data_IF_189252705400
#
_entry.id   IF_189252705400
#
_cell.length_a   1.000
_cell.length_b   1.000
_cell.length_c   1.000
_cell.angle_alpha   90.00
_cell.angle_beta   90.00
_cell.angle_gamma   90.00
#
_symmetry.space_group_name_H-M   'P 1'
#
loop_
_entity.id
_entity.type
_entity.pdbx_description
1 polymer ?
#
# COMPACT_ATOMS: atom_id res chain seq x y z
N UNK A 1 -13.36 -7.98 -6.27
CA UNK A 1 -12.16 -8.14 -4.81
C UNK A 1 -10.73 -7.49 -5.54
N UNK A 2 -10.39 -6.64 -5.19
CA UNK A 2 -9.00 -6.37 -5.97
C UNK A 2 -7.76 -7.71 -5.41
N UNK A 3 -6.68 -7.54 -6.79
CA UNK A 3 -5.86 -8.71 -6.36
C UNK A 3 -5.04 -8.48 -5.04
N UNK A 4 -4.76 -10.14 -4.27
CA UNK A 4 -3.75 -9.76 -2.91
C UNK A 4 -2.37 -8.94 -3.63
N UNK A 5 -1.97 -8.09 -2.28
CA UNK A 5 -0.52 -7.10 -2.00
C UNK A 5 0.44 -8.17 -2.11
N UNK A 6 1.43 -7.72 -3.29
CA UNK A 6 2.79 -8.84 -2.74
C UNK A 6 3.84 -8.04 -2.13
N UNK A 7 3.63 -8.51 -0.76
CA UNK A 7 4.69 -7.88 0.82
C UNK A 7 5.83 -9.03 0.87
N UNK A 8 6.89 -8.36 1.09
CA UNK A 8 8.07 -8.51 0.91
C UNK A 8 8.43 -7.58 2.50
N UNK A 9 8.99 -8.20 3.82
CA UNK A 9 9.91 -8.25 4.59
C UNK A 9 10.94 -8.94 5.12
N UNK A 10 12.41 -7.86 5.09
CA UNK A 10 13.54 -8.70 5.46
C UNK A 10 13.95 -8.26 6.20
N UNK A 11 14.44 -9.35 7.36
CA UNK A 11 15.24 -8.69 8.50
C UNK A 11 16.34 -8.27 8.44
N UNK A 12 17.20 -6.92 8.45
CA UNK A 12 18.36 -6.39 8.23
C UNK A 12 18.99 -5.80 9.23
N UNK A 13 20.11 -5.74 9.27
CA UNK A 13 21.38 -5.34 10.38
C UNK A 13 20.77 -4.11 11.15
N UNK A 14 20.12 -3.16 10.10
CA UNK A 14 20.03 -1.92 10.78
C UNK A 14 18.33 -1.27 10.63
N UNK A 15 17.46 -2.49 10.22
CA UNK A 15 16.32 -2.43 10.48
C UNK A 15 15.41 -3.59 9.34
N UNK A 16 13.92 -3.75 9.02
CA UNK A 16 13.44 -4.63 8.50
C UNK A 16 13.27 -3.81 7.13
N UNK A 17 13.35 -4.10 6.20
CA UNK A 17 13.21 -3.83 4.97
C UNK A 17 11.79 -3.97 4.14
N UNK A 18 10.84 -3.42 4.38
CA UNK A 18 8.95 -3.78 3.55
C UNK A 18 9.09 -3.20 2.44
N UNK A 19 8.82 -4.30 1.73
CA UNK A 19 8.25 -3.72 0.18
C UNK A 19 6.87 -4.02 -0.04
N UNK A 20 6.23 -3.40 -0.82
CA UNK A 20 4.48 -3.93 -0.91
C UNK A 20 4.07 -3.52 -2.69
N UNK A 21 3.91 -4.55 -2.86
CA UNK A 21 2.99 -4.24 -4.82
C UNK A 21 1.78 -4.20 -4.24
N UNK A 22 0.93 -3.20 -4.94
CA UNK A 22 -0.88 -3.19 -4.73
C UNK A 22 -1.28 -3.11 -5.79
N UNK A 23 -2.17 -4.11 -6.46
CA UNK A 23 -2.89 -4.22 -7.31
C UNK A 23 -3.92 -2.78 -7.51
N UNK A 24 -3.66 -1.71 -7.89
CA UNK A 24 -4.43 -0.63 -8.17
C UNK A 24 -4.77 0.01 -9.26
N UNK A 25 -5.56 0.69 -10.03
CA UNK A 25 -5.75 1.56 -11.02
C UNK A 25 -5.21 3.06 -10.87
N UNK A 26 -5.56 3.24 -9.54
CA UNK A 26 -4.67 4.71 -9.51
C UNK A 26 -5.39 5.94 -10.29
N UNK A 27 -6.66 6.09 -10.69
CA UNK A 27 -7.10 7.25 -11.91
C UNK A 27 -6.81 8.04 -11.37
N UNK A 28 -6.05 9.53 -12.05
CA UNK A 28 -5.77 10.73 -11.59
C UNK A 28 -7.21 11.86 -11.68
N UNK A 29 -8.12 11.52 -12.09
CA UNK A 29 -9.14 12.48 -12.31
C UNK A 29 -8.86 13.00 -13.62
N UNK A 30 -7.46 12.90 -14.30
CA UNK A 30 -7.26 14.16 -15.42
C UNK A 30 -7.12 13.44 -16.81
N UNK A 31 -7.71 12.33 -16.99
CA UNK A 31 -7.66 11.17 -17.71
C UNK A 31 -9.13 11.78 -18.56
N UNK A 32 -9.40 11.64 -19.68
CA UNK A 32 -10.50 11.93 -20.68
C UNK A 32 -10.80 10.52 -21.37
N UNK A 33 -12.22 10.24 -21.53
CA UNK A 33 -12.79 9.44 -22.18
C UNK A 33 -13.00 9.74 -23.18
N UNK A 34 -13.32 8.46 -24.60
CA UNK A 34 -13.81 8.53 -25.80
C UNK A 34 -14.36 10.04 -26.26
N UNK A 35 -15.83 10.33 -25.18
CA UNK A 35 -16.42 11.44 -25.70
C UNK A 35 -15.83 12.68 -24.94
N UNK A 36 -14.63 12.51 -24.93
CA UNK A 36 -13.78 13.62 -24.31
C UNK A 36 -14.18 14.21 -22.56
N UNK A 37 -14.53 13.65 -22.19
CA UNK A 37 -15.30 13.59 -20.11
C UNK A 37 -14.14 13.21 -19.55
N UNK A 38 -13.87 13.94 -18.69
CA UNK A 38 -13.15 13.71 -17.41
C UNK A 38 -13.40 12.19 -16.33
N UNK A 39 -12.25 11.29 -16.36
CA UNK A 39 -12.44 10.06 -15.46
C UNK A 39 -12.86 10.46 -14.66
N UNK A 40 -13.62 10.07 -13.39
CA UNK A 40 -13.25 10.65 -12.28
C UNK A 40 -12.57 9.81 -11.54
N UNK A 41 -11.25 10.90 -10.39
CA UNK A 41 -10.16 9.92 -9.59
C UNK A 41 -10.65 8.99 -8.89
N UNK A 42 -9.97 7.99 -8.81
CA UNK A 42 -10.02 6.43 -8.10
C UNK A 42 -8.61 6.23 -7.82
N UNK A 43 -8.18 6.48 -6.78
CA UNK A 43 -6.75 6.15 -6.07
C UNK A 43 -7.29 5.73 -4.36
N UNK A 44 -5.84 4.84 -4.07
CA UNK A 44 -5.49 4.90 -2.73
C UNK A 44 -5.51 5.91 -1.50
N UNK A 45 -6.49 6.48 -0.90
CA UNK A 45 -6.21 7.25 -0.32
C UNK A 45 -5.37 7.39 0.94
N UNK A 46 -5.49 6.30 1.73
CA UNK A 46 -4.54 5.22 2.97
C UNK A 46 -3.86 4.30 3.26
N UNK A 47 -2.63 4.51 3.25
CA UNK A 47 -2.09 2.93 3.79
C UNK A 47 -1.57 3.14 5.21
N UNK A 48 -1.65 1.65 5.80
CA UNK A 48 -1.43 1.45 7.30
C UNK A 48 -0.45 0.38 7.37
N UNK A 49 0.62 0.45 7.75
CA UNK A 49 1.62 -0.88 7.85
C UNK A 49 1.50 -0.63 9.53
N UNK A 50 1.38 -2.16 9.60
CA UNK A 50 1.60 -2.09 11.52
C UNK A 50 1.97 -3.15 11.24
N UNK A 51 3.09 -3.49 12.63
CA UNK A 51 3.44 -4.78 13.13
C UNK A 51 3.46 -5.04 14.32
N UNK A 52 3.28 -6.39 14.56
CA UNK A 52 2.52 -7.06 15.92
C UNK A 52 1.30 -6.62 16.59
N UNK A 53 0.14 -5.70 15.37
CA UNK A 53 -0.45 -4.77 16.13
C UNK A 53 -0.43 -3.10 16.03
N UNK A 54 0.91 -2.65 15.91
CA UNK A 54 1.31 -0.85 16.40
C UNK A 54 2.09 -0.92 15.25
N UNK A 55 1.11 0.49 14.46
CA UNK A 55 1.60 0.90 13.44
C UNK A 55 2.50 1.60 13.53
N UNK A 56 3.66 1.18 12.31
CA UNK A 56 5.04 1.36 11.87
C UNK A 56 5.02 2.30 10.92
N UNK A 57 4.02 2.78 9.66
CA UNK A 57 3.92 3.46 8.54
C UNK A 57 2.15 3.36 8.81
N UNK A 58 2.24 5.35 8.86
CA UNK A 58 0.79 5.74 8.39
C UNK A 58 0.82 6.83 7.08
N UNK A 59 0.12 6.49 6.13
CA UNK A 59 0.46 7.13 4.93
C UNK A 59 -1.15 7.63 4.18
N UNK A 60 -0.80 9.16 3.54
CA UNK A 60 -1.80 9.86 3.15
C UNK A 60 -1.55 9.73 1.58
N UNK A 61 -1.98 9.43 0.65
CA UNK A 61 -1.83 9.43 -0.84
C UNK A 61 -2.83 10.18 -1.67
N UNK A 62 -1.98 10.78 -2.75
CA UNK A 62 -3.18 11.35 -3.60
C UNK A 62 -3.10 10.56 -5.05
N UNK A 63 -3.93 11.11 -5.93
CA UNK A 63 -4.10 10.98 -7.40
C UNK A 63 -2.49 10.81 -8.17
N UNK A 64 -1.86 11.78 -7.72
CA UNK A 64 -0.72 11.39 -8.10
C UNK A 64 0.61 10.21 -7.94
N UNK A 65 0.19 9.10 -7.19
CA UNK A 65 0.74 8.28 -7.39
C UNK A 65 0.44 7.33 -8.24
N UNK A 66 1.72 6.47 -9.17
CA UNK A 66 0.84 5.45 -10.22
C UNK A 66 0.53 4.28 -9.65
N UNK A 67 -0.21 4.14 -11.28
CA UNK A 67 -0.40 2.60 -11.45
C UNK A 67 -0.09 1.41 -10.58
N UNK A 68 -0.83 0.65 -9.83
CA UNK A 68 0.16 -0.52 -9.12
C UNK A 68 1.03 0.00 -8.45
N UNK A 69 0.96 1.10 -7.18
CA UNK A 69 1.77 1.28 -6.48
C UNK A 69 2.70 0.37 -5.71
N UNK A 70 3.53 0.74 -5.65
CA UNK A 70 4.89 0.47 -5.07
C UNK A 70 5.51 1.29 -4.00
N UNK A 71 5.36 0.35 -2.74
CA UNK A 71 5.69 1.04 -1.38
C UNK A 71 7.22 0.76 -1.02
N UNK A 72 8.04 1.28 -0.60
CA UNK A 72 9.08 0.46 -0.07
C UNK A 72 9.51 1.71 0.95
N UNK A 73 9.28 0.88 2.15
CA UNK A 73 10.12 1.85 3.57
C UNK A 73 11.37 1.07 4.21
N UNK A 74 11.63 1.41 5.41
CA UNK A 74 12.47 0.89 6.74
C UNK A 74 11.73 1.05 7.88
N UNK A 75 11.92 0.14 8.66
CA UNK A 75 11.42 0.09 9.98
C UNK A 75 12.50 -0.66 11.14
N UNK A 76 12.56 0.05 12.40
CA UNK A 76 13.21 -0.74 13.44
C UNK A 76 12.02 -1.67 14.31
N UNK A 77 12.99 -2.84 14.78
CA UNK A 77 12.64 -3.31 16.07
C UNK A 77 11.37 -4.65 15.67
N UNK A 78 11.37 -5.00 14.36
CA UNK A 78 10.97 -6.43 13.59
C UNK A 78 11.97 -7.06 13.85
N UNK A 79 11.48 -8.67 14.12
CA UNK A 79 12.44 -9.63 13.83
C UNK A 79 11.87 -10.60 13.01
N UNK A 80 12.46 -11.83 12.71
CA UNK A 80 12.45 -12.66 11.71
C UNK A 80 11.37 -13.51 12.30
N UNK A 81 10.15 -13.95 11.49
CA UNK A 81 8.69 -14.51 12.60
C UNK A 81 7.97 -13.72 12.80
N UNK A 82 8.26 -12.31 12.74
CA UNK A 82 6.86 -11.26 13.40
C UNK A 82 5.76 -11.06 12.23
N UNK A 83 4.55 -10.73 12.79
CA UNK A 83 3.71 -10.51 11.87
C UNK A 83 3.95 -8.94 11.08
N UNK A 84 3.54 -8.40 10.12
CA UNK A 84 3.25 -7.80 8.95
C UNK A 84 1.62 -7.55 8.88
N UNK A 85 0.78 -6.67 9.17
CA UNK A 85 -0.16 -6.22 8.50
C UNK A 85 -0.08 -4.91 7.68
N UNK A 86 -0.65 -5.15 6.31
CA UNK A 86 -0.78 -3.91 5.45
C UNK A 86 -2.36 -3.88 4.81
N UNK A 87 -3.20 -2.11 5.50
CA UNK A 87 -4.07 -1.87 5.18
C UNK A 87 -4.07 -0.47 4.16
N UNK A 88 -4.88 -1.17 3.04
CA UNK A 88 -5.28 0.05 2.39
C UNK A 88 -6.26 0.81 2.18
N UNK A 89 -7.07 1.78 2.26
CA UNK A 89 -8.14 2.54 1.59
C UNK A 89 -8.24 3.41 0.91
N UNK A 90 -9.12 3.36 -0.21
CA UNK A 90 -9.29 3.98 -0.96
C UNK A 90 -10.54 5.28 -0.83
N UNK A 91 -10.58 6.02 -2.14
CA UNK A 91 -11.68 7.65 -2.02
C UNK A 91 -12.79 6.91 -2.02
N UNK A 92 -13.13 5.76 -2.47
CA UNK A 92 -14.77 5.28 -3.08
C UNK A 92 -14.90 4.69 -1.42
N UNK A 93 -14.15 4.05 -0.61
CA UNK A 93 -14.43 3.43 0.31
C UNK A 93 -13.66 2.05 0.37
N UNK A 94 -13.44 1.59 -0.75
CA UNK A 94 -12.76 0.67 -0.89
C UNK A 94 -12.21 0.20 -0.01
N UNK A 95 -11.58 -1.68 0.84
CA UNK A 95 -10.55 -1.58 1.49
C UNK A 95 -10.18 -2.63 1.31
N UNK A 96 -8.31 -3.21 1.92
CA UNK A 96 -7.98 -4.18 1.76
C UNK A 96 -7.04 -4.33 2.45
N UNK A 97 -7.14 -5.89 3.53
CA UNK A 97 -6.09 -5.99 4.28
C UNK A 97 -5.40 -7.65 3.89
N UNK A 98 -3.90 -6.97 3.45
CA UNK A 98 -3.01 -8.35 3.96
C UNK A 98 -2.12 -8.81 4.90
N UNK A 99 -1.26 -9.78 4.90
CA UNK A 99 -0.33 -10.01 6.15
C UNK A 99 0.98 -10.73 5.18
N UNK A 100 1.88 -10.65 6.05
CA UNK A 100 3.66 -11.29 5.68
C UNK A 100 4.42 -11.48 6.99
N UNK A 101 4.66 -12.40 6.82
CA UNK A 101 5.81 -12.58 7.82
C UNK A 101 6.98 -12.09 7.71
N UNK A 102 8.15 -11.65 8.64
CA UNK A 102 9.20 -11.16 8.10
C UNK A 102 10.13 -12.23 8.07
N UNK A 103 11.02 -12.71 7.10
CA UNK A 103 11.87 -13.28 6.76
C UNK A 103 13.67 -13.14 6.98
#
# INVERSE_FOLDING_TARGET
MADPMRIRATEQPDGVDVRVLMAHEMETGLRRDSAGKLVPAHHISNVTVSHNGKPVLNAEWGPAVAKNPYLQFKFKGGKKGDKLTVTWTDNKGDTRTDEATIS
#
